data_IF_667319653645
#
_entry.id   IF_667319653645
#
_cell.length_a   1.000
_cell.length_b   1.000
_cell.length_c   1.000
_cell.angle_alpha   90.00
_cell.angle_beta   90.00
_cell.angle_gamma   90.00
#
_symmetry.space_group_name_H-M   'P 1'
#
loop_
_entity.id
_entity.type
_entity.pdbx_description
1 polymer ?
#
# COMPACT_ATOMS: atom_id res chain seq x y z
N UNK A 1 17.61 38.66 -9.77
CA UNK A 1 17.75 37.62 -9.11
C UNK A 1 17.21 37.98 -7.72
N UNK A 2 15.98 37.98 -7.59
CA UNK A 2 14.76 37.79 -6.10
C UNK A 2 15.63 36.23 -5.32
N UNK A 3 15.47 36.52 -3.96
CA UNK A 3 15.67 35.13 -3.41
C UNK A 3 14.56 34.06 -3.48
N UNK A 4 15.10 33.21 -3.62
CA UNK A 4 13.69 31.99 -3.84
C UNK A 4 12.64 32.19 -1.89
N UNK A 5 11.77 31.80 -2.18
CA UNK A 5 11.30 31.36 -1.17
C UNK A 5 11.40 30.12 -0.16
N UNK A 6 12.50 30.14 0.80
CA UNK A 6 12.77 28.76 1.72
C UNK A 6 10.86 28.53 2.00
N UNK A 7 10.82 27.27 1.50
CA UNK A 7 10.18 26.31 2.18
C UNK A 7 10.51 25.54 4.03
N UNK A 8 10.77 26.53 4.50
CA UNK A 8 10.89 26.18 6.02
C UNK A 8 9.94 26.88 6.91
N UNK A 9 8.66 26.11 7.00
CA UNK A 9 8.22 26.42 8.10
C UNK A 9 6.73 25.98 7.89
N UNK A 10 6.19 24.92 7.19
CA UNK A 10 4.23 24.75 7.46
C UNK A 10 4.71 24.18 8.67
N UNK A 11 3.70 24.37 9.68
CA UNK A 11 3.13 24.21 11.03
C UNK A 11 2.35 22.98 10.22
N UNK A 12 2.21 21.78 11.43
CA UNK A 12 0.98 20.98 10.88
C UNK A 12 0.17 21.69 11.53
N UNK A 13 -0.77 21.23 10.65
CA UNK A 13 -2.49 21.92 11.26
C UNK A 13 -2.93 21.65 12.45
N UNK A 14 -3.27 22.24 13.62
CA UNK A 14 -4.24 21.36 14.59
C UNK A 14 -5.44 21.44 14.05
N UNK A 15 -5.37 19.89 15.11
CA UNK A 15 -6.64 19.14 14.32
C UNK A 15 -6.49 17.92 13.48
N UNK A 16 -5.42 17.44 13.23
CA UNK A 16 -5.46 16.49 12.47
C UNK A 16 -5.02 15.30 13.28
N UNK A 17 -6.31 13.79 13.13
CA UNK A 17 -5.72 13.12 13.66
C UNK A 17 -4.33 12.57 14.07
N UNK A 18 -3.38 12.23 15.01
CA UNK A 18 -2.36 11.94 15.88
C UNK A 18 -2.35 10.57 15.24
N UNK A 19 -1.48 10.20 14.17
CA UNK A 19 -1.42 8.48 13.55
C UNK A 19 0.12 8.29 14.10
N UNK A 20 0.07 6.90 14.65
CA UNK A 20 0.44 6.07 15.48
C UNK A 20 0.99 4.92 14.35
N UNK A 21 2.00 4.65 14.46
CA UNK A 21 2.10 3.31 13.58
C UNK A 21 2.66 1.97 14.20
N UNK A 22 2.93 0.61 14.09
CA UNK A 22 3.44 -0.54 14.82
C UNK A 22 3.88 -1.37 13.71
N UNK A 23 5.40 -1.36 13.84
CA UNK A 23 5.19 -2.56 12.44
C UNK A 23 6.07 -3.74 13.24
N UNK A 24 5.94 -4.67 12.56
CA UNK A 24 6.31 -6.08 13.43
C UNK A 24 6.95 -7.00 12.53
N UNK A 25 8.02 -7.12 13.13
CA UNK A 25 9.22 -7.98 11.82
C UNK A 25 9.64 -9.52 12.36
N UNK A 26 9.47 -10.55 11.81
CA UNK A 26 8.90 -11.60 12.30
C UNK A 26 9.66 -12.74 10.84
N UNK A 27 10.45 -13.40 10.75
CA UNK A 27 11.30 -14.35 9.66
C UNK A 27 10.30 -15.26 9.34
N UNK A 28 9.72 -15.35 8.26
CA UNK A 28 8.54 -16.06 7.34
C UNK A 28 8.67 -17.42 7.82
N UNK A 29 7.42 -18.44 8.26
CA UNK A 29 7.28 -19.32 8.62
C UNK A 29 6.02 -19.91 8.73
N UNK A 30 6.22 -21.15 7.65
CA UNK A 30 4.87 -21.61 6.67
C UNK A 30 4.32 -22.47 7.95
N UNK A 31 4.49 -22.68 8.58
CA UNK A 31 3.70 -23.34 9.82
C UNK A 31 2.84 -22.03 10.43
N UNK A 32 2.90 -20.98 10.78
CA UNK A 32 1.84 -19.75 11.22
C UNK A 32 1.21 -19.02 10.50
N UNK A 33 -0.24 -19.50 10.83
CA UNK A 33 -1.41 -19.01 10.31
C UNK A 33 -0.86 -16.99 9.89
N UNK A 34 0.15 -16.83 9.26
CA UNK A 34 0.01 -14.84 9.10
C UNK A 34 -1.12 -14.49 8.74
N UNK A 35 -2.24 -15.17 7.76
CA UNK A 35 -3.37 -14.73 7.67
C UNK A 35 -4.35 -14.80 8.69
N UNK A 36 -4.56 -15.05 9.33
CA UNK A 36 -5.38 -15.27 10.55
C UNK A 36 -4.65 -14.21 11.68
N UNK A 37 -3.38 -14.31 12.54
CA UNK A 37 -2.98 -13.62 12.93
C UNK A 37 -2.79 -11.88 12.65
N UNK A 38 -2.81 -11.80 11.32
CA UNK A 38 -3.33 -10.38 10.72
C UNK A 38 -4.58 -9.46 11.08
N UNK A 39 -5.73 -11.27 10.80
CA UNK A 39 -6.60 -11.04 10.76
C UNK A 39 -7.17 -10.24 12.23
N UNK A 40 -6.69 -11.03 13.11
CA UNK A 40 -7.24 -10.60 14.83
C UNK A 40 -6.73 -9.24 14.92
N UNK A 41 -5.20 -9.28 14.36
CA UNK A 41 -4.73 -7.73 14.97
C UNK A 41 -5.32 -6.30 14.44
N UNK A 42 -5.76 -6.85 13.25
CA UNK A 42 -7.28 -5.87 12.32
C UNK A 42 -8.19 -5.64 13.12
N UNK A 43 -8.72 -6.67 13.67
CA UNK A 43 -9.78 -6.99 14.10
C UNK A 43 -9.70 -5.99 15.68
N UNK A 44 -8.66 -6.38 16.49
CA UNK A 44 -8.08 -5.61 17.38
C UNK A 44 -8.18 -4.10 17.54
N UNK A 45 -6.97 -3.62 16.81
CA UNK A 45 -6.37 -2.35 16.90
C UNK A 45 -7.11 -1.55 15.95
N UNK A 46 -8.59 -2.25 15.06
CA UNK A 46 -9.28 -1.55 14.02
C UNK A 46 -8.37 -0.75 13.45
N UNK A 47 -7.24 -0.44 12.71
CA UNK A 47 -6.62 0.84 11.93
C UNK A 47 -7.18 1.49 11.43
N UNK A 48 -6.13 2.35 10.52
CA UNK A 48 -6.85 3.09 10.13
C UNK A 48 -6.57 2.37 8.11
N UNK A 49 -5.50 2.18 8.04
CA UNK A 49 -5.19 1.00 7.48
C UNK A 49 -3.93 0.03 8.21
N UNK A 50 -3.81 -1.53 7.10
CA UNK A 50 -2.44 -2.43 7.20
C UNK A 50 -2.73 -2.97 6.74
N UNK A 51 -1.34 -3.59 6.17
CA UNK A 51 -0.68 -4.58 5.43
C UNK A 51 -0.36 -5.82 6.28
N UNK A 52 -0.37 -7.03 5.68
CA UNK A 52 0.66 -8.07 5.97
C UNK A 52 1.27 -8.30 4.64
N UNK A 53 2.63 -7.72 4.49
CA UNK A 53 3.48 -8.29 3.07
C UNK A 53 4.88 -8.79 3.35
N UNK A 54 5.22 -10.17 2.70
CA UNK A 54 6.67 -10.23 2.70
C UNK A 54 7.67 -9.63 2.19
N UNK A 55 8.65 -8.83 2.43
CA UNK A 55 9.87 -8.32 2.09
C UNK A 55 10.79 -9.29 1.14
N UNK A 56 10.52 -9.78 -0.37
CA UNK A 56 10.77 -10.02 -1.57
C UNK A 56 12.13 -9.01 -2.10
N UNK A 57 12.92 -9.51 -3.13
CA UNK A 57 13.83 -8.68 -3.73
C UNK A 57 13.05 -7.90 -4.72
N UNK A 58 12.41 -8.82 -5.69
CA UNK A 58 10.98 -9.08 -6.66
C UNK A 58 10.17 -7.70 -6.58
N UNK A 59 10.44 -7.48 -5.26
CA UNK A 59 8.92 -6.28 -5.66
C UNK A 59 9.77 -5.16 -5.51
N UNK A 60 10.89 -5.14 -5.25
CA UNK A 60 11.80 -3.63 -5.77
C UNK A 60 11.58 -3.65 -7.05
N UNK A 61 11.51 -2.36 -7.21
CA UNK A 61 11.60 -1.89 -9.02
C UNK A 61 13.25 -2.45 -9.69
N UNK A 62 12.99 -3.37 -10.83
CA UNK A 62 14.83 -3.67 -11.45
C UNK A 62 15.44 -2.70 -11.21
N UNK A 63 16.65 -2.89 -10.81
CA UNK A 63 17.71 -2.58 -10.80
C UNK A 63 18.44 -2.15 -12.16
N UNK A 64 17.81 -3.25 -12.93
CA UNK A 64 19.00 -3.26 -14.54
C UNK A 64 17.62 -3.24 -15.62
N UNK A 65 16.45 -2.91 -15.03
CA UNK A 65 15.34 -3.01 -16.40
C UNK A 65 15.63 -1.65 -16.91
N UNK A 66 15.24 -1.51 -18.22
CA UNK A 66 15.86 -0.86 -18.86
C UNK A 66 14.69 1.02 -17.88
N UNK A 67 15.34 1.51 -17.96
CA UNK A 67 15.25 2.97 -17.49
C UNK A 67 13.90 3.38 -17.61
N UNK A 68 13.24 3.12 -18.42
CA UNK A 68 12.58 3.62 -20.25
C UNK A 68 10.66 3.55 -19.35
N UNK A 69 10.35 3.15 -18.94
CA UNK A 69 9.15 2.54 -18.50
C UNK A 69 8.66 2.49 -17.00
N UNK A 70 9.61 2.16 -16.62
CA UNK A 70 9.08 2.16 -14.62
C UNK A 70 10.05 3.46 -14.11
N UNK A 71 10.55 3.69 -14.88
CA UNK A 71 11.70 5.13 -13.95
C UNK A 71 11.37 6.09 -15.25
N UNK A 72 11.11 6.10 -15.91
CA UNK A 72 10.96 7.73 -16.72
C UNK A 72 10.19 8.81 -15.84
N UNK A 73 10.37 9.56 -15.04
CA UNK A 73 9.41 10.41 -14.52
C UNK A 73 8.94 9.85 -12.88
N UNK A 74 9.28 8.97 -12.43
CA UNK A 74 9.53 9.13 -10.80
C UNK A 74 9.70 10.23 -10.21
N UNK A 75 8.79 10.77 -9.66
CA UNK A 75 8.87 11.75 -8.65
C UNK A 75 9.31 11.24 -7.63
N UNK A 76 9.90 12.09 -6.80
CA UNK A 76 10.95 11.80 -6.07
C UNK A 76 9.39 11.20 -4.64
N UNK A 77 7.90 11.54 -4.73
CA UNK A 77 7.20 10.88 -4.20
C UNK A 77 6.91 9.15 -4.31
N UNK A 78 6.75 9.03 -5.59
CA UNK A 78 6.79 7.57 -5.90
C UNK A 78 8.07 6.85 -5.29
N UNK A 79 9.54 7.79 -5.57
CA UNK A 79 10.62 6.99 -4.70
C UNK A 79 11.19 6.81 -3.71
N UNK A 80 9.77 7.72 -2.63
CA UNK A 80 10.00 7.68 -1.32
C UNK A 80 8.84 6.70 -0.61
N UNK A 81 7.80 6.55 -1.53
CA UNK A 81 6.64 5.23 -1.54
C UNK A 81 7.23 3.99 -1.59
N UNK A 82 8.06 3.71 -2.77
CA UNK A 82 8.60 2.45 -3.23
C UNK A 82 9.72 2.19 -1.40
N UNK A 83 10.50 3.07 -1.07
CA UNK A 83 11.79 3.23 -0.02
C UNK A 83 10.64 2.47 1.16
N UNK A 84 9.67 3.06 1.26
CA UNK A 84 8.58 3.04 2.19
C UNK A 84 7.85 1.90 2.54
N UNK A 85 7.47 1.29 1.67
CA UNK A 85 6.78 0.00 1.23
C UNK A 85 8.04 -1.13 1.62
N UNK A 86 9.10 -1.57 0.94
CA UNK A 86 10.23 -2.14 0.72
C UNK A 86 10.86 -2.09 2.45
N UNK A 87 10.72 -0.92 2.90
CA UNK A 87 10.88 -0.95 4.68
C UNK A 87 9.85 -1.10 5.47
N UNK A 88 8.56 -2.05 4.94
CA UNK A 88 7.72 -2.40 5.37
C UNK A 88 6.93 -1.24 6.02
N UNK A 89 7.00 0.04 5.57
CA UNK A 89 6.48 1.00 6.77
C UNK A 89 5.57 1.58 5.90
N UNK A 90 4.56 1.73 6.30
CA UNK A 90 2.79 2.45 6.06
C UNK A 90 2.73 3.61 6.18
N UNK A 91 2.59 4.64 5.32
CA UNK A 91 2.41 5.98 5.31
C UNK A 91 1.33 6.42 4.74
N UNK A 92 0.54 7.15 5.17
CA UNK A 92 -0.66 7.68 4.87
C UNK A 92 -0.56 9.27 5.35
N UNK A 93 -0.72 10.25 4.46
CA UNK A 93 -0.68 11.58 4.90
C UNK A 93 -1.76 12.30 4.09
N UNK A 94 -3.05 12.54 4.54
CA UNK A 94 -3.96 13.07 4.26
C UNK A 94 -3.68 15.16 4.28
N UNK A 95 -3.48 15.60 3.18
CA UNK A 95 -2.93 16.51 2.81
C UNK A 95 -4.29 17.49 2.11
N UNK A 96 -4.77 18.28 2.39
CA UNK A 96 -5.87 18.99 1.31
C UNK A 96 -4.75 20.36 0.76
N UNK A 97 -4.78 20.48 -0.64
CA UNK A 97 -4.36 21.24 -1.42
C UNK A 97 -4.06 21.36 -2.67
N UNK A 98 -3.85 21.88 -3.92
CA UNK A 98 -3.69 21.63 -5.41
C UNK A 98 -2.27 20.63 -6.14
N UNK A 99 -1.82 20.60 -5.01
CA UNK A 99 0.08 19.87 -4.93
C UNK A 99 0.08 18.35 -4.46
N UNK A 100 -0.33 19.12 -3.03
CA UNK A 100 -0.06 17.73 -2.27
C UNK A 100 -1.65 16.89 -1.56
N UNK A 101 -2.84 17.46 -2.34
CA UNK A 101 -3.99 16.30 -2.43
C UNK A 101 -3.97 15.23 -3.02
N UNK A 102 -2.91 15.60 -4.58
CA UNK A 102 -2.68 14.65 -5.15
C UNK A 102 -2.13 12.83 -5.02
N UNK A 103 -1.27 13.17 -3.43
CA UNK A 103 -0.45 11.74 -2.41
C UNK A 103 -1.17 11.85 -1.38
N UNK A 104 -2.30 11.48 -0.84
CA UNK A 104 -2.90 11.65 0.32
C UNK A 104 -3.35 10.13 0.39
N UNK A 105 -2.50 9.28 -0.49
CA UNK A 105 -3.03 7.32 -0.77
C UNK A 105 -1.92 6.48 0.20
N UNK A 106 -2.50 5.59 -0.03
CA UNK A 106 -1.73 4.59 0.90
C UNK A 106 -0.51 4.29 0.16
N UNK A 107 0.53 3.93 0.84
CA UNK A 107 1.52 3.37 -0.03
C UNK A 107 1.29 2.36 -1.31
N UNK A 108 1.13 1.28 -0.60
CA UNK A 108 0.94 0.06 -1.65
C UNK A 108 0.20 -0.86 -1.00
N UNK A 109 -0.87 -1.61 -1.48
CA UNK A 109 -1.52 -2.60 -1.05
C UNK A 109 -0.41 -4.31 -0.86
N UNK A 110 -0.46 -4.79 0.56
CA UNK A 110 0.47 -5.59 0.66
C UNK A 110 0.00 -6.93 0.37
N UNK A 111 0.37 -8.02 0.59
CA UNK A 111 -0.27 -9.60 0.05
C UNK A 111 -1.62 -9.77 0.86
N UNK A 112 -2.24 -8.82 2.02
CA UNK A 112 -3.07 -8.93 2.31
C UNK A 112 -3.49 -7.49 3.00
N UNK A 113 -4.21 -6.50 2.67
CA UNK A 113 -4.71 -5.29 2.97
C UNK A 113 -5.78 -5.05 3.55
N UNK A 114 -5.88 -4.35 4.72
CA UNK A 114 -7.10 -4.01 5.60
C UNK A 114 -7.33 -1.82 5.77
N UNK A 115 -8.92 -2.31 5.15
CA UNK A 115 -8.76 -0.77 4.35
C UNK A 115 -10.33 -0.30 5.82
N UNK A 116 -10.10 0.42 6.63
CA UNK A 116 -10.55 1.27 7.51
C UNK A 116 -11.04 2.41 7.29
N UNK A 117 -11.73 2.88 8.47
CA UNK A 117 -12.60 4.23 8.14
C UNK A 117 -12.68 4.87 6.94
N UNK A 118 -12.12 6.05 6.03
CA UNK A 118 -12.34 7.20 5.53
C UNK A 118 -12.05 5.68 4.07
N UNK A 119 -10.89 4.63 4.27
CA UNK A 119 -11.07 3.76 3.15
C UNK A 119 -12.27 2.73 3.10
N UNK A 120 -12.33 2.15 3.99
CA UNK A 120 -13.61 1.58 4.42
C UNK A 120 -14.63 1.48 3.10
N UNK A 121 -15.33 3.02 2.80
CA UNK A 121 -15.75 3.64 1.65
C UNK A 121 -15.42 3.33 0.50
N UNK A 122 -14.38 2.98 0.33
CA UNK A 122 -13.83 3.23 -1.15
C UNK A 122 -13.72 1.55 -1.78
N UNK A 123 -14.59 0.49 -0.73
CA UNK A 123 -14.21 -1.00 -1.10
C UNK A 123 -15.56 -1.08 -1.53
N UNK A 124 -15.27 -1.60 -3.11
CA UNK A 124 -16.37 -2.13 -3.44
C UNK A 124 -16.13 -3.67 -3.70
N UNK A 125 -16.87 -4.43 -2.33
CA UNK A 125 -17.15 -5.44 -2.50
C UNK A 125 -17.67 -6.57 -3.58
N UNK A 126 -18.51 -6.09 -4.41
CA UNK A 126 -19.03 -6.19 -5.43
C UNK A 126 -17.97 -6.81 -6.61
N UNK A 127 -17.65 -5.46 -6.88
CA UNK A 127 -16.33 -5.75 -8.16
C UNK A 127 -15.20 -6.17 -7.37
N UNK A 128 -14.50 -6.12 -6.33
CA UNK A 128 -14.09 -7.02 -5.87
C UNK A 128 -13.96 -8.96 -6.17
N UNK A 129 -14.94 -8.93 -5.18
CA UNK A 129 -15.63 -10.89 -5.61
C UNK A 129 -15.42 -10.74 -7.34
N UNK A 130 -16.09 -9.89 -7.83
CA UNK A 130 -16.23 -10.42 -9.40
C UNK A 130 -15.03 -10.35 -10.29
N UNK A 131 -13.64 -9.74 -9.66
CA UNK A 131 -12.28 -9.67 -9.70
C UNK A 131 -11.63 -10.82 -9.10
N UNK A 132 -12.32 -11.64 -8.32
CA UNK A 132 -11.85 -12.93 -8.04
C UNK A 132 -10.96 -12.65 -6.76
N UNK A 133 -11.13 -11.63 -6.67
CA UNK A 133 -10.39 -11.43 -4.71
C UNK A 133 -10.86 -11.73 -3.55
N UNK A 134 -10.31 -12.26 -2.54
CA UNK A 134 -11.33 -12.88 -1.37
C UNK A 134 -11.16 -11.14 -0.54
N UNK A 135 -12.29 -11.21 -0.16
CA UNK A 135 -12.69 -9.84 0.58
C UNK A 135 -13.41 -10.15 2.02
N UNK A 136 -13.35 -9.74 2.96
CA UNK A 136 -13.74 -10.02 3.94
C UNK A 136 -13.88 -8.82 4.93
N UNK A 137 -15.59 -8.52 5.53
CA UNK A 137 -16.13 -7.58 6.56
C UNK A 137 -15.01 -7.85 7.98
N UNK A 138 -14.67 -6.84 8.77
CA UNK A 138 -14.03 -7.28 9.83
C UNK A 138 -13.82 -5.84 10.75
N UNK A 139 -14.71 -6.15 11.70
CA UNK A 139 -15.19 -4.94 12.29
C UNK A 139 -15.76 -3.73 11.68
N UNK A 140 -14.93 -2.38 11.81
CA UNK A 140 -15.07 -1.35 10.43
C UNK A 140 -14.46 -1.20 9.20
N UNK A 141 -13.77 -2.28 8.93
CA UNK A 141 -13.45 -2.32 7.39
C UNK A 141 -13.42 -3.46 6.90
N UNK A 142 -12.41 -3.25 5.88
CA UNK A 142 -12.43 -4.27 5.06
C UNK A 142 -10.77 -5.45 4.64
N UNK A 143 -10.79 -6.63 4.80
CA UNK A 143 -9.73 -7.26 4.56
C UNK A 143 -9.50 -8.00 3.26
N UNK A 144 -8.61 -7.72 2.39
CA UNK A 144 -8.59 -7.91 0.79
C UNK A 144 -7.18 -8.63 0.74
N UNK A 145 -6.91 -9.64 0.08
CA UNK A 145 -6.06 -10.92 -0.29
C UNK A 145 -6.24 -10.71 -1.69
N UNK A 146 -4.49 -10.61 -2.34
CA UNK A 146 -4.22 -11.00 -3.79
C UNK A 146 -4.10 -11.95 -4.23
N UNK A 147 -3.85 -13.32 -3.62
CA UNK A 147 -3.96 -14.40 -3.69
C UNK A 147 -3.97 -15.61 -2.78
N UNK A 148 -4.29 -17.04 -2.90
CA UNK A 148 -4.26 -17.13 -1.71
C UNK A 148 -3.62 -18.05 -1.01
N UNK A 149 -2.53 -17.52 -1.16
CA UNK A 149 -1.21 -17.97 -0.49
C UNK A 149 -0.19 -16.91 -0.35
N UNK A 150 0.31 -16.68 0.84
CA UNK A 150 1.50 -15.37 1.37
C UNK A 150 2.54 -16.06 0.26
N UNK A 151 2.71 -17.16 0.40
CA UNK A 151 4.39 -17.27 -0.26
C UNK A 151 4.18 -17.30 -1.91
N UNK A 152 2.98 -17.04 -2.15
CA UNK A 152 3.02 -16.72 -3.55
C UNK A 152 3.44 -15.60 -4.18
N UNK A 153 3.80 -14.31 -3.17
CA UNK A 153 4.82 -13.38 -3.30
C UNK A 153 6.18 -13.73 -3.89
N UNK A 154 6.82 -14.85 -3.10
CA UNK A 154 8.24 -14.89 -3.42
C UNK A 154 8.40 -15.98 -4.46
N UNK A 155 7.31 -16.94 -4.59
CA UNK A 155 7.09 -18.45 -4.98
C UNK A 155 6.75 -17.81 -6.95
N UNK A 156 5.73 -17.15 -7.03
CA UNK A 156 5.35 -16.41 -8.07
C UNK A 156 4.86 -15.44 -8.15
N UNK A 157 6.17 -14.23 -8.13
CA UNK A 157 5.78 -13.19 -8.20
C UNK A 157 5.44 -12.20 -9.02
N UNK A 158 5.08 -12.94 -10.21
CA UNK A 158 4.84 -11.86 -11.55
C UNK A 158 3.13 -12.48 -11.31
N UNK A 159 2.61 -13.48 -11.15
CA UNK A 159 0.92 -13.55 -10.54
C UNK A 159 0.85 -12.40 -9.65
N UNK A 160 1.60 -12.50 -8.53
CA UNK A 160 1.24 -11.62 -7.54
C UNK A 160 1.46 -10.18 -8.05
N UNK A 161 2.16 -9.72 -8.60
CA UNK A 161 2.62 -8.63 -9.60
C UNK A 161 1.27 -7.85 -9.97
N UNK A 162 0.96 -8.83 -10.96
CA UNK A 162 -0.05 -8.76 -12.15
C UNK A 162 -1.08 -8.36 -11.11
N UNK A 163 -1.85 -9.36 -10.21
CA UNK A 163 -2.88 -8.93 -9.51
C UNK A 163 -2.84 -7.95 -8.33
N UNK A 164 -1.85 -7.76 -7.91
CA UNK A 164 -1.84 -6.36 -7.33
C UNK A 164 -2.24 -5.07 -8.24
N UNK A 165 -1.68 -4.79 -9.38
CA UNK A 165 -2.14 -3.61 -10.34
C UNK A 165 -3.46 -4.11 -10.61
N UNK A 166 -4.35 -5.24 -10.78
CA UNK A 166 -5.84 -5.72 -11.15
C UNK A 166 -6.31 -4.62 -9.80
N UNK A 167 -6.17 -5.08 -8.64
CA UNK A 167 -6.40 -4.61 -7.25
C UNK A 167 -6.29 -2.92 -7.36
N UNK A 168 -5.33 -2.46 -7.70
CA UNK A 168 -5.33 -0.93 -7.48
C UNK A 168 -6.40 -0.64 -8.58
N UNK A 169 -6.63 -0.85 -9.72
CA UNK A 169 -7.53 -0.84 -10.80
C UNK A 169 -8.81 -0.48 -10.56
N UNK A 170 -9.22 -1.51 -9.16
CA UNK A 170 -10.78 -1.16 -8.59
C UNK A 170 -11.04 -0.21 -7.65
N UNK A 171 -10.14 0.59 -7.22
CA UNK A 171 -10.55 2.16 -6.11
C UNK A 171 -10.17 2.73 -7.13
N UNK A 172 -10.15 4.24 -6.64
CA UNK A 172 -9.95 5.68 -7.20
C UNK A 172 -8.35 5.72 -7.68
N UNK A 173 -8.53 6.25 -8.62
CA UNK A 173 -7.20 6.76 -9.41
C UNK A 173 -6.29 7.41 -7.67
N UNK A 174 -4.86 7.46 -7.94
CA UNK A 174 -3.99 7.37 -6.91
C UNK A 174 -4.70 7.60 -5.28
N UNK A 175 -5.42 6.78 -5.11
CA UNK A 175 -5.16 6.17 -3.66
C UNK A 175 -3.72 5.29 -3.44
N UNK A 176 -3.55 4.72 -4.09
CA UNK A 176 -2.29 4.12 -3.68
C UNK A 176 -0.79 5.18 -4.34
N UNK A 177 0.03 5.69 -3.50
CA UNK A 177 1.32 6.55 -4.22
C UNK A 177 1.68 5.43 -5.08
N UNK A 178 2.37 4.64 -5.11
CA UNK A 178 2.73 3.30 -6.52
C UNK A 178 1.98 3.19 -7.29
N UNK A 179 2.00 3.57 -8.41
CA UNK A 179 0.80 3.31 -9.65
C UNK A 179 1.50 2.26 -10.70
N UNK A 180 2.71 2.45 -10.62
CA UNK A 180 3.00 0.93 -11.15
C UNK A 180 3.87 -0.12 -10.74
N UNK A 181 3.76 -1.08 -11.25
CA UNK A 181 4.28 -2.70 -11.38
C UNK A 181 5.69 -3.38 -11.33
N UNK A 182 6.41 -3.98 -10.58
CA UNK A 182 7.72 -4.41 -11.26
C UNK A 182 7.40 -5.83 -12.35
N UNK A 183 7.42 -6.07 -13.06
CA UNK A 183 7.71 -6.80 -13.59
C UNK A 183 6.37 -7.71 -13.94
N UNK A 184 5.50 -6.69 -14.32
CA UNK A 184 4.15 -6.77 -14.93
C UNK A 184 4.03 -6.93 -16.28
N UNK A 185 4.91 -6.93 -17.33
CA UNK A 185 4.67 -7.80 -18.43
C UNK A 185 5.62 -9.17 -18.82
#
# INVERSE_FOLDING_TARGET
>A
MGPEPSFAGATKPRGLPQFSRINFWAQHRPEIDWAGLFREWCLLTQPYAAILHPLVLQDGPNAGAPRGELWRGVDEVQQKAWSRYLGGSFFTEFRAGDLNSQYSGLTNPGWASWFGGPYAQQVDIAALRSAGFPVEGIGSGYLVQLTAQLGEVASDFVLFSRRRAALKGLFRPKLFMIEGEPNCC
#
